data_IF_803610079854
#
_entry.id   IF_803610079854
#
_cell.length_a   1.000
_cell.length_b   1.000
_cell.length_c   1.000
_cell.angle_alpha   90.00
_cell.angle_beta   90.00
_cell.angle_gamma   90.00
#
_symmetry.space_group_name_H-M   'P 1'
#
loop_
_entity.id
_entity.type
_entity.pdbx_description
1 polymer ?
#
# COMPACT_ATOMS: atom_id res chain seq x y z
N UNK A 1 -1.32 9.77 -0.67
CA UNK A 1 0.23 10.18 0.55
C UNK A 1 0.76 8.68 0.63
N UNK A 2 1.81 8.85 0.52
CA UNK A 2 2.80 7.82 0.30
C UNK A 2 3.20 7.94 2.06
N UNK A 3 3.23 6.90 2.44
CA UNK A 3 4.02 6.86 3.91
C UNK A 3 4.98 5.06 4.15
N UNK A 4 6.19 5.59 4.94
CA UNK A 4 7.00 4.33 4.69
C UNK A 4 7.29 4.01 6.47
N UNK A 5 7.10 2.72 6.61
CA UNK A 5 7.06 2.19 7.97
C UNK A 5 9.03 1.34 7.82
N UNK A 6 9.30 1.51 8.85
CA UNK A 6 11.08 1.03 9.53
C UNK A 6 10.50 0.01 10.47
N UNK A 7 10.60 -1.29 10.83
CA UNK A 7 10.29 -2.00 12.02
C UNK A 7 11.39 -1.71 12.99
N UNK A 8 11.28 -1.07 13.74
CA UNK A 8 12.19 -0.69 14.65
C UNK A 8 11.37 -1.19 16.33
N UNK A 9 12.06 -2.45 16.50
CA UNK A 9 11.36 -3.60 18.06
C UNK A 9 11.41 -2.40 19.10
N UNK A 10 12.05 -1.60 19.42
CA UNK A 10 12.29 -0.96 20.44
C UNK A 10 10.94 -0.06 20.59
N UNK A 11 10.60 0.51 19.31
CA UNK A 11 8.92 1.51 19.53
C UNK A 11 8.15 0.93 19.46
N UNK A 12 6.89 1.65 19.82
CA UNK A 12 5.44 1.42 19.33
C UNK A 12 5.45 1.48 17.45
N UNK A 13 4.42 0.46 17.14
CA UNK A 13 4.48 0.59 15.80
C UNK A 13 4.03 1.55 15.00
N UNK A 14 3.23 2.27 15.58
CA UNK A 14 2.75 4.10 15.34
C UNK A 14 3.83 4.80 14.68
N UNK A 15 4.92 4.98 15.77
CA UNK A 15 6.09 5.56 15.78
C UNK A 15 7.17 4.96 14.71
N UNK A 16 7.15 4.00 14.40
CA UNK A 16 8.02 3.79 12.87
C UNK A 16 7.04 3.86 11.71
N UNK A 17 6.30 4.36 11.56
CA UNK A 17 5.27 4.85 10.71
C UNK A 17 5.68 5.86 10.06
N UNK A 18 5.81 6.56 8.80
CA UNK A 18 6.30 7.91 8.46
C UNK A 18 5.51 8.51 6.74
N UNK A 19 4.67 9.54 7.18
CA UNK A 19 4.91 10.18 6.12
C UNK A 19 5.59 10.34 5.21
N UNK A 20 5.98 10.31 4.26
CA UNK A 20 7.54 11.25 3.19
C UNK A 20 6.60 11.55 2.51
N UNK A 21 5.71 11.49 1.79
CA UNK A 21 4.80 12.91 0.85
C UNK A 21 3.69 12.81 0.71
N UNK A 22 2.60 13.87 0.02
CA UNK A 22 1.21 13.69 0.02
C UNK A 22 1.67 14.27 -1.92
N UNK A 23 0.62 14.08 -2.92
CA UNK A 23 0.52 14.04 -4.38
C UNK A 23 -0.69 14.00 -4.48
N UNK A 24 -1.28 14.73 -5.67
CA UNK A 24 -2.46 14.56 -6.55
C UNK A 24 -2.08 15.04 -8.16
N UNK A 25 -0.76 14.97 -8.64
CA UNK A 25 -0.71 15.07 -9.79
C UNK A 25 -0.01 13.67 -10.73
N UNK A 26 0.00 13.34 -11.80
CA UNK A 26 0.76 12.34 -12.18
C UNK A 26 2.18 12.39 -12.39
N UNK A 27 2.01 13.88 -12.54
CA UNK A 27 3.86 14.27 -12.46
C UNK A 27 3.92 14.02 -11.18
N UNK A 28 3.93 14.95 -10.36
CA UNK A 28 4.49 14.72 -8.73
C UNK A 28 4.11 12.88 -8.51
N UNK A 29 3.49 12.19 -8.77
CA UNK A 29 3.15 10.89 -8.62
C UNK A 29 5.30 9.96 -9.45
N UNK A 30 5.11 10.56 -10.55
CA UNK A 30 6.17 9.92 -11.47
C UNK A 30 7.55 10.68 -10.79
N UNK A 31 7.70 12.12 -10.41
CA UNK A 31 8.88 12.31 -9.61
C UNK A 31 8.84 11.51 -8.29
N UNK A 32 8.19 11.32 -7.65
CA UNK A 32 7.88 10.37 -6.06
C UNK A 32 8.80 9.19 -6.40
N UNK A 33 7.95 8.13 -7.44
CA UNK A 33 8.43 7.08 -7.45
C UNK A 33 9.73 6.63 -8.28
N UNK A 34 10.41 7.81 -9.35
CA UNK A 34 11.58 7.39 -9.58
C UNK A 34 12.82 8.28 -8.33
N UNK A 35 12.29 9.18 -7.32
CA UNK A 35 13.54 8.76 -6.79
C UNK A 35 13.25 8.14 -5.35
N UNK A 36 12.27 7.17 -5.06
CA UNK A 36 12.47 6.63 -4.32
C UNK A 36 12.91 5.80 -4.46
N UNK A 37 13.56 4.30 -3.12
CA UNK A 37 13.75 3.11 -3.41
C UNK A 37 12.94 2.10 -3.66
N UNK A 38 12.89 1.29 -4.72
CA UNK A 38 12.12 0.24 -5.47
C UNK A 38 11.78 -0.66 -4.44
N UNK A 39 10.72 -1.30 -3.95
CA UNK A 39 10.46 -2.31 -2.85
C UNK A 39 11.57 -3.54 -2.84
N UNK A 40 12.04 -3.86 -4.01
CA UNK A 40 12.72 -4.88 -4.17
C UNK A 40 13.66 -4.79 -3.35
N UNK A 41 14.18 -3.68 -2.97
CA UNK A 41 15.59 -3.33 -2.98
C UNK A 41 15.68 -2.69 -1.18
N UNK A 42 14.37 -2.66 -0.46
CA UNK A 42 13.94 -1.94 0.65
C UNK A 42 14.87 -3.43 1.77
N UNK A 43 15.07 -2.99 2.78
CA UNK A 43 15.43 -4.10 4.19
C UNK A 43 13.86 -4.50 4.19
N UNK A 44 14.40 -6.31 4.86
CA UNK A 44 13.26 -6.96 5.19
C UNK A 44 12.39 -6.49 7.01
N UNK A 45 11.13 -6.28 6.92
CA UNK A 45 10.88 -5.35 8.30
C UNK A 45 10.31 -3.77 7.46
N UNK A 46 10.44 -3.24 6.55
CA UNK A 46 10.35 -2.30 5.88
C UNK A 46 8.74 -2.10 4.80
N UNK A 47 7.65 -1.19 5.05
CA UNK A 47 7.02 -1.17 3.92
C UNK A 47 6.75 0.11 3.44
N UNK A 48 6.11 0.21 2.09
CA UNK A 48 5.39 1.42 1.80
C UNK A 48 3.89 1.61 1.87
N UNK A 49 3.50 2.24 1.73
CA UNK A 49 1.52 1.74 1.52
C UNK A 49 1.47 3.82 1.10
N UNK A 50 0.43 3.28 0.16
CA UNK A 50 -0.05 4.43 -0.60
C UNK A 50 -1.65 4.87 0.04
N UNK A 51 -1.74 5.21 0.30
CA UNK A 51 -3.38 5.91 0.71
C UNK A 51 -4.17 7.10 0.26
N UNK A 52 -5.43 6.98 0.25
CA UNK A 52 -6.45 8.34 0.14
C UNK A 52 -5.90 9.56 1.33
N UNK A 53 -5.89 10.85 0.67
CA UNK A 53 -5.40 11.85 1.54
C UNK A 53 -6.36 11.79 2.98
N UNK A 54 -5.75 11.50 4.05
CA UNK A 54 -7.14 11.95 5.46
C UNK A 54 -7.02 10.67 5.91
N UNK A 55 -6.57 9.42 5.02
CA UNK A 55 -6.18 8.18 5.74
C UNK A 55 -4.94 7.54 6.04
N UNK A 56 -4.66 7.25 7.49
CA UNK A 56 -3.87 6.33 8.05
C UNK A 56 -3.71 5.18 7.60
N UNK A 57 -2.71 4.63 7.29
CA UNK A 57 -2.47 2.94 7.17
C UNK A 57 -2.55 2.59 8.01
N UNK A 58 -3.46 2.48 9.00
CA UNK A 58 -3.55 1.48 9.90
C UNK A 58 -4.65 1.04 10.45
N UNK A 59 -5.25 0.29 10.86
CA UNK A 59 -6.44 -0.76 11.43
C UNK A 59 -7.62 0.31 11.94
N UNK A 60 -7.12 1.09 13.03
CA UNK A 60 -7.42 2.09 13.82
C UNK A 60 -8.42 3.50 13.30
N UNK A 61 -7.90 3.36 11.88
CA UNK A 61 -8.28 4.56 11.20
C UNK A 61 -9.86 4.48 10.81
N UNK A 62 -10.63 5.35 11.11
CA UNK A 62 -12.40 5.22 11.33
C UNK A 62 -12.75 4.62 9.87
N UNK A 63 -11.87 4.74 8.41
CA UNK A 63 -11.95 4.78 7.42
C UNK A 63 -11.62 3.26 6.89
N UNK A 64 -11.00 2.52 7.53
CA UNK A 64 -10.18 0.85 7.47
C UNK A 64 -10.76 0.15 8.63
N UNK A 65 -11.34 0.21 9.89
CA UNK A 65 -11.77 -0.08 10.93
C UNK A 65 -13.04 -1.17 10.96
N UNK A 66 -13.86 -1.25 9.45
CA UNK A 66 -15.03 -1.83 8.83
C UNK A 66 -14.20 -2.56 7.99
N UNK A 67 -13.11 -2.09 7.39
CA UNK A 67 -12.30 -2.79 5.98
C UNK A 67 -12.00 -4.05 5.94
N UNK A 68 -11.69 -4.41 4.79
CA UNK A 68 -10.93 -5.63 4.72
C UNK A 68 -9.73 -5.36 4.16
N UNK A 69 -8.73 -6.38 3.72
CA UNK A 69 -7.87 -6.30 2.06
C UNK A 69 -7.81 -7.16 1.37
N UNK A 70 -7.98 -7.24 -0.12
CA UNK A 70 -7.49 -8.30 -0.82
C UNK A 70 -5.72 -8.14 -0.83
N UNK A 71 -4.96 -9.42 -0.51
CA UNK A 71 -4.13 -9.97 0.22
C UNK A 71 -3.46 -10.98 -0.85
N UNK A 72 -2.19 -10.45 -1.60
CA UNK A 72 -1.83 -11.38 -2.73
C UNK A 72 -0.05 -11.22 -1.62
N UNK A 73 0.61 -13.08 -1.80
CA UNK A 73 1.56 -13.23 -1.00
C UNK A 73 2.37 -13.43 -2.06
N UNK A 74 3.41 -13.19 -2.17
CA UNK A 74 4.35 -13.40 -3.25
C UNK A 74 5.74 -14.57 -2.61
N UNK A 75 5.92 -15.48 -3.17
CA UNK A 75 7.50 -16.36 -2.81
C UNK A 75 8.69 -15.69 -2.87
N UNK A 76 9.70 -15.86 -2.09
CA UNK A 76 10.71 -15.00 -2.44
C UNK A 76 11.06 -15.38 -3.63
N UNK A 77 11.25 -16.22 -4.17
CA UNK A 77 11.59 -16.18 -5.44
C UNK A 77 11.72 -14.79 -6.34
N UNK A 78 9.99 -14.61 -6.04
CA UNK A 78 9.18 -13.96 -7.29
C UNK A 78 9.77 -12.32 -6.62
N UNK A 79 10.49 -12.09 -5.50
CA UNK A 79 11.14 -10.96 -5.22
C UNK A 79 11.83 -9.90 -6.21
N UNK A 80 12.84 -10.05 -7.12
CA UNK A 80 13.19 -9.53 -7.83
C UNK A 80 12.76 -10.24 -9.38
N UNK A 81 11.74 -10.59 -9.95
CA UNK A 81 11.08 -10.65 -11.05
C UNK A 81 9.87 -10.16 -11.02
N UNK A 82 8.65 -9.80 -9.60
CA UNK A 82 7.54 -9.72 -10.24
C UNK A 82 7.25 -8.68 -9.34
N UNK A 83 8.15 -8.37 -7.99
CA UNK A 83 7.35 -7.39 -6.92
C UNK A 83 7.40 -5.91 -7.26
N UNK A 84 8.02 -5.27 -7.81
CA UNK A 84 8.47 -4.28 -8.40
C UNK A 84 7.44 -3.76 -8.87
N UNK A 85 6.82 -4.79 -10.19
CA UNK A 85 6.02 -4.77 -11.23
C UNK A 85 4.71 -4.91 -10.61
N UNK A 86 4.05 -5.89 -9.59
CA UNK A 86 2.87 -5.49 -8.86
C UNK A 86 2.76 -4.34 -8.60
N UNK A 87 3.59 -3.74 -7.69
CA UNK A 87 3.60 -2.56 -6.50
C UNK A 87 3.19 -1.54 -7.66
N UNK A 88 4.02 -1.19 -8.57
CA UNK A 88 3.83 -0.42 -9.55
C UNK A 88 2.28 -0.49 -10.42
N UNK A 89 2.11 -1.74 -10.77
CA UNK A 89 0.37 -1.66 -11.23
C UNK A 89 -0.48 -1.47 -9.95
N UNK A 90 -0.37 -1.98 -9.02
CA UNK A 90 -1.29 -1.67 -8.09
C UNK A 90 -1.48 -0.36 -7.82
N UNK A 91 0.27 0.60 -7.75
CA UNK A 91 0.15 1.79 -7.62
C UNK A 91 -0.66 2.55 -8.79
N UNK A 92 -1.00 2.15 -10.02
CA UNK A 92 -1.04 3.09 -11.28
C UNK A 92 -2.42 2.75 -10.71
N UNK A 93 -2.92 1.54 -10.56
CA UNK A 93 -4.70 1.10 -10.31
C UNK A 93 -5.20 1.94 -9.68
N UNK A 94 -5.02 2.30 -8.02
CA UNK A 94 -4.82 3.23 -7.41
C UNK A 94 -5.14 4.59 -7.86
N UNK A 95 -3.98 5.25 -8.49
CA UNK A 95 -3.93 6.79 -8.85
C UNK A 95 -4.90 6.58 -9.97
N UNK A 96 -5.40 5.83 -10.78
CA UNK A 96 -5.91 5.76 -12.39
C UNK A 96 -7.38 5.65 -12.03
N UNK A 97 -7.72 5.56 -10.69
CA UNK A 97 -9.33 5.08 -10.11
C UNK A 97 -9.89 3.79 -11.16
N UNK A 98 -9.39 3.03 -11.18
CA UNK A 98 -9.23 1.84 -11.58
C UNK A 98 -10.48 0.43 -11.32
N UNK A 99 -11.20 0.81 -10.80
CA UNK A 99 -11.98 -0.21 -10.08
C UNK A 99 -13.35 0.78 -10.53
N UNK A 100 -13.46 1.61 -11.27
CA UNK A 100 -14.75 2.25 -11.54
C UNK A 100 -15.68 2.90 -10.22
N UNK A 101 -16.87 2.66 -10.52
CA UNK A 101 -17.86 3.43 -9.28
C UNK A 101 -17.51 2.72 -7.63
N UNK A 102 -16.77 1.75 -7.86
CA UNK A 102 -15.70 0.90 -6.30
C UNK A 102 -14.94 1.60 -5.93
N UNK A 103 -14.10 2.85 -6.90
CA UNK A 103 -12.72 3.43 -6.67
C UNK A 103 -13.10 4.27 -5.09
N UNK A 104 -14.56 4.86 -4.53
CA UNK A 104 -14.74 5.11 -3.61
C UNK A 104 -14.42 4.60 -2.75
N UNK A 105 -14.23 2.54 -2.57
CA UNK A 105 -14.49 1.71 -1.92
C UNK A 105 -13.12 1.92 -1.04
N UNK A 106 -12.01 1.81 -2.18
CA UNK A 106 -10.60 1.70 -2.04
C UNK A 106 -10.01 2.82 -0.98
N UNK A 107 -9.16 2.51 0.05
CA UNK A 107 -8.51 3.02 1.11
C UNK A 107 -6.90 3.41 0.77
N UNK A 108 -6.48 2.04 0.04
CA UNK A 108 -4.95 2.76 0.26
C UNK A 108 -4.24 1.39 -0.57
N UNK A 109 -3.01 0.98 -0.54
CA UNK A 109 -2.94 -0.21 -1.06
C UNK A 109 -1.20 -0.48 -0.15
N UNK A 110 -0.72 -1.46 0.53
CA UNK A 110 0.55 -1.81 1.34
C UNK A 110 1.32 -2.95 0.34
N UNK A 111 2.33 -2.77 0.60
CA UNK A 111 3.54 -3.53 0.45
C UNK A 111 4.44 -3.70 1.63
N UNK A 112 4.64 -5.16 1.67
CA UNK A 112 5.16 -5.31 2.83
C UNK A 112 6.62 -6.63 2.75
N UNK A 113 7.74 -5.87 2.84
CA UNK A 113 8.52 -6.30 2.67
C UNK A 113 9.59 -7.06 3.67
N UNK A 114 9.34 -8.91 3.55
CA UNK A 114 9.37 -9.68 4.64
C UNK A 114 10.25 -11.06 4.18
N UNK A 115 11.49 -11.50 5.36
CA UNK A 115 11.67 -12.72 4.81
C UNK A 115 11.48 -13.55 4.05
N UNK A 116 10.37 -13.81 4.86
CA UNK A 116 9.47 -15.45 4.76
C UNK A 116 8.86 -15.23 3.66
N UNK A 117 8.63 -14.29 2.68
CA UNK A 117 7.50 -13.73 1.79
C UNK A 117 6.78 -12.49 1.66
N UNK A 118 6.81 -11.49 0.71
CA UNK A 118 6.55 -10.30 0.34
C UNK A 118 4.95 -10.28 0.28
N UNK A 119 4.23 -9.25 0.68
CA UNK A 119 3.02 -9.41 0.30
C UNK A 119 2.35 -7.59 0.08
N UNK A 120 1.38 -8.07 -1.47
CA UNK A 120 1.17 -6.66 -1.70
C UNK A 120 -0.60 -6.64 -1.23
N UNK A 121 -1.08 -5.76 -1.20
CA UNK A 121 -2.36 -5.20 -0.42
C UNK A 121 -3.61 -4.36 -0.76
N UNK A 122 -4.23 -4.38 -1.30
CA UNK A 122 -5.36 -3.12 -1.42
C UNK A 122 -6.01 -3.08 0.09
N UNK A 123 -6.83 -2.29 0.24
CA UNK A 123 -7.28 -1.87 1.35
C UNK A 123 -8.61 -1.71 1.27
N UNK A 124 -9.77 -1.86 1.28
CA UNK A 124 -10.93 -1.50 1.02
C UNK A 124 -11.71 -0.45 3.13
N UNK A 125 -12.77 0.21 2.40
CA UNK A 125 -13.27 0.25 3.24
C UNK A 125 -14.86 -0.21 4.38
N UNK A 126 -15.23 -0.81 3.55
CA UNK A 126 -16.15 -1.87 3.88
C UNK A 126 -16.57 -3.07 3.66
N UNK A 127 -15.86 -3.96 4.86
CA UNK A 127 -15.89 -5.47 4.47
C UNK A 127 -17.24 -6.25 4.06
N UNK A 128 -18.02 -5.16 3.85
CA UNK A 128 -19.70 -6.19 4.00
C UNK A 128 -20.21 -5.69 2.46
N UNK A 129 -19.50 -4.37 1.92
CA UNK A 129 -19.92 -4.29 0.95
C UNK A 129 -19.78 -5.18 -0.02
N UNK A 130 -20.32 -6.29 0.01
CA UNK A 130 -19.82 -7.67 -0.76
C UNK A 130 -19.44 -7.67 -2.52
N UNK A 131 -20.48 -6.70 -3.07
CA UNK A 131 -20.47 -5.92 -4.52
C UNK A 131 -19.24 -5.39 -4.84
N UNK A 132 -18.70 -4.12 -4.17
CA UNK A 132 -17.09 -3.47 -4.01
C UNK A 132 -16.32 -4.40 -3.95
N UNK A 133 -16.94 -5.28 -2.51
CA UNK A 133 -15.35 -6.22 -2.02
C UNK A 133 -15.11 -7.63 -3.51
N UNK A 134 -15.66 -7.54 -3.97
CA UNK A 134 -16.16 -8.79 -5.17
C UNK A 134 -15.76 -8.65 -7.00
N UNK A 135 -15.99 -7.40 -6.90
CA UNK A 135 -15.69 -6.74 -8.09
C UNK A 135 -14.21 -6.90 -8.87
#
# INVERSE_FOLDING_TARGET
ALWFFKNDKSKMWQANLRLVTKFSTVEDFWALYSHIPLPSKLTSGCDYSLFKDGIEPMWEDSQNKRGGRWLITLAKQQRHTELDRFWLETLLCLIGEMFDEYSDEVCGAVINIRAKGDKIAIWTREAENREGVTH
#
